data_IF_233891420944
#
_entry.id   IF_233891420944
#
_cell.length_a   1.000
_cell.length_b   1.000
_cell.length_c   1.000
_cell.angle_alpha   90.00
_cell.angle_beta   90.00
_cell.angle_gamma   90.00
#
_symmetry.space_group_name_H-M   'P 1'
#
loop_
_entity.id
_entity.type
_entity.pdbx_description
1 polymer ?
#
# COMPACT_ATOMS: atom_id res chain seq x y z
N UNK A 1 30.38 -64.99 -47.07
CA UNK A 1 28.80 -64.59 -46.58
C UNK A 1 29.36 -63.92 -44.98
N UNK A 2 29.24 -62.48 -44.82
CA UNK A 2 29.16 -61.94 -43.66
C UNK A 2 27.29 -61.24 -43.61
N UNK A 3 27.12 -61.82 -42.51
CA UNK A 3 25.84 -60.98 -41.69
C UNK A 3 25.72 -59.55 -41.43
N UNK A 4 25.05 -58.67 -42.14
CA UNK A 4 24.77 -57.26 -40.87
C UNK A 4 23.59 -58.12 -40.71
N UNK A 5 23.50 -57.54 -39.46
CA UNK A 5 22.44 -57.36 -38.39
C UNK A 5 21.87 -55.98 -38.30
N UNK A 6 20.72 -55.11 -38.91
CA UNK A 6 20.16 -54.08 -38.57
C UNK A 6 19.28 -53.91 -37.40
N UNK A 7 19.78 -53.42 -36.33
CA UNK A 7 18.25 -53.49 -35.45
C UNK A 7 17.95 -52.03 -35.70
N UNK A 8 16.39 -52.44 -36.05
CA UNK A 8 15.76 -51.60 -35.66
C UNK A 8 14.99 -51.29 -34.49
N UNK A 9 15.08 -49.80 -34.05
CA UNK A 9 14.84 -49.47 -32.38
C UNK A 9 13.33 -49.03 -32.57
N UNK A 10 12.62 -49.24 -32.01
CA UNK A 10 11.46 -48.95 -31.98
C UNK A 10 11.21 -47.94 -30.90
N UNK A 11 10.62 -46.65 -31.52
CA UNK A 11 10.63 -45.73 -30.64
C UNK A 11 8.94 -45.49 -29.85
N UNK A 12 8.94 -46.27 -28.70
CA UNK A 12 7.44 -46.22 -28.01
C UNK A 12 8.02 -44.36 -27.13
N UNK A 13 6.65 -43.73 -28.46
CA UNK A 13 6.50 -42.41 -27.83
C UNK A 13 5.33 -42.66 -26.44
N UNK A 14 5.58 -42.78 -25.23
CA UNK A 14 5.08 -42.29 -24.51
C UNK A 14 4.34 -40.88 -24.67
N UNK A 15 2.78 -40.70 -24.99
CA UNK A 15 2.37 -39.87 -24.91
C UNK A 15 1.79 -39.31 -23.09
N UNK A 16 2.37 -38.59 -22.72
CA UNK A 16 1.75 -38.34 -21.28
C UNK A 16 0.40 -36.94 -21.58
N UNK A 17 -0.02 -38.30 -21.14
CA UNK A 17 -1.99 -37.43 -20.89
C UNK A 17 -1.98 -36.56 -19.96
N UNK A 18 -1.81 -35.15 -20.37
CA UNK A 18 -2.12 -34.68 -18.88
C UNK A 18 -3.47 -34.70 -18.37
N UNK A 19 -4.22 -35.03 -16.86
CA UNK A 19 -5.59 -35.14 -16.96
C UNK A 19 -6.22 -34.09 -17.95
N UNK A 20 -6.92 -34.25 -18.74
CA UNK A 20 -7.79 -33.39 -19.39
C UNK A 20 -8.73 -32.89 -17.95
N UNK A 21 -8.17 -31.10 -18.01
CA UNK A 21 -8.67 -30.41 -17.23
C UNK A 21 -10.34 -30.18 -17.67
N UNK A 22 -11.36 -30.68 -17.12
CA UNK A 22 -12.66 -31.10 -17.33
C UNK A 22 -13.73 -29.12 -17.50
N UNK A 23 -13.07 -29.09 -18.75
CA UNK A 23 -13.52 -27.55 -19.09
C UNK A 23 -14.96 -27.89 -19.17
N UNK A 24 -15.62 -26.80 -18.30
CA UNK A 24 -17.42 -26.34 -18.14
C UNK A 24 -17.64 -25.08 -18.67
N UNK A 25 -18.69 -25.01 -19.29
CA UNK A 25 -19.46 -23.83 -19.77
C UNK A 25 -20.46 -23.21 -18.86
N UNK A 26 -20.51 -21.76 -18.65
CA UNK A 26 -21.87 -21.36 -17.98
C UNK A 26 -22.11 -20.01 -17.88
N UNK A 27 -23.15 -19.47 -17.92
CA UNK A 27 -24.27 -18.35 -18.38
C UNK A 27 -24.24 -17.88 -16.92
N UNK A 28 -24.08 -16.74 -16.50
CA UNK A 28 -24.35 -15.70 -15.39
C UNK A 28 -25.12 -14.94 -16.15
N UNK A 29 -26.55 -14.61 -14.85
CA UNK A 29 -27.60 -13.54 -15.43
C UNK A 29 -27.44 -12.11 -14.30
N UNK A 30 -27.21 -11.45 -14.79
CA UNK A 30 -27.35 -10.24 -13.94
C UNK A 30 -28.69 -9.54 -13.34
N UNK A 31 -28.47 -9.44 -11.69
CA UNK A 31 -30.11 -8.97 -11.32
C UNK A 31 -29.45 -7.96 -10.69
N UNK A 32 -28.79 -7.12 -10.19
CA UNK A 32 -28.62 -6.17 -9.43
C UNK A 32 -27.66 -5.25 -9.93
N UNK A 33 -27.07 -5.68 -11.00
CA UNK A 33 -26.06 -5.05 -11.90
C UNK A 33 -26.73 -4.03 -12.41
N UNK A 34 -26.85 -3.03 -12.80
CA UNK A 34 -28.12 -2.13 -14.07
C UNK A 34 -27.50 -1.15 -14.94
N UNK A 35 -26.18 -0.59 -15.07
CA UNK A 35 -25.51 -0.10 -15.81
C UNK A 35 -24.54 -0.60 -16.61
N UNK A 36 -24.61 -0.68 -17.68
CA UNK A 36 -23.32 -0.99 -18.96
C UNK A 36 -21.93 -0.86 -18.47
N UNK A 37 -21.75 0.26 -17.88
CA UNK A 37 -20.55 0.58 -16.68
C UNK A 37 -20.12 -0.49 -15.96
N UNK A 38 -21.09 -0.95 -15.03
CA UNK A 38 -20.29 -1.75 -13.96
C UNK A 38 -20.53 -3.33 -14.84
N UNK A 39 -21.32 -3.63 -16.07
CA UNK A 39 -21.39 -5.15 -16.71
C UNK A 39 -19.66 -5.03 -16.72
N UNK A 40 -19.56 -4.00 -17.89
CA UNK A 40 -17.81 -4.02 -18.03
C UNK A 40 -17.09 -4.57 -16.77
N UNK A 41 -16.77 -3.61 -15.41
CA UNK A 41 -16.09 -3.74 -14.26
C UNK A 41 -16.50 -5.06 -13.61
N UNK A 42 -17.62 -5.88 -13.32
CA UNK A 42 -17.51 -6.66 -12.95
C UNK A 42 -16.94 -7.84 -14.07
N UNK A 43 -17.31 -7.83 -14.94
CA UNK A 43 -16.42 -8.71 -16.57
C UNK A 43 -15.29 -8.85 -16.38
N UNK A 44 -14.75 -7.56 -16.29
CA UNK A 44 -13.53 -7.50 -15.75
C UNK A 44 -12.85 -8.04 -15.03
N UNK A 45 -13.32 -7.86 -13.85
CA UNK A 45 -12.79 -7.92 -12.83
C UNK A 45 -13.00 -9.51 -12.06
N UNK A 46 -14.28 -10.47 -12.76
CA UNK A 46 -14.02 -11.79 -12.82
C UNK A 46 -13.01 -12.81 -14.04
N UNK A 47 -12.54 -11.47 -15.11
CA UNK A 47 -11.79 -12.24 -16.38
C UNK A 47 -10.57 -12.52 -15.59
N UNK A 48 -9.96 -11.29 -14.76
CA UNK A 48 -8.50 -10.99 -14.59
C UNK A 48 -8.72 -12.02 -13.21
N UNK A 49 -9.51 -11.62 -11.89
CA UNK A 49 -9.39 -12.73 -10.67
C UNK A 49 -9.38 -14.16 -11.05
N UNK A 50 -10.00 -14.58 -12.28
CA UNK A 50 -10.24 -16.17 -12.16
C UNK A 50 -9.07 -17.00 -12.82
N UNK A 51 -8.47 -15.53 -13.85
CA UNK A 51 -7.41 -15.85 -15.51
C UNK A 51 -8.28 -17.00 -16.41
N UNK A 52 -9.65 -16.86 -15.76
CA UNK A 52 -10.64 -17.69 -17.06
C UNK A 52 -10.12 -17.38 -18.19
N UNK A 53 -9.86 -18.16 -19.24
CA UNK A 53 -9.30 -18.08 -21.11
C UNK A 53 -10.13 -17.40 -22.07
N UNK A 54 -12.02 -17.64 -21.42
CA UNK A 54 -13.01 -16.92 -21.98
C UNK A 54 -13.83 -16.50 -21.40
N UNK A 55 -14.10 -15.39 -21.52
CA UNK A 55 -15.34 -14.55 -20.89
C UNK A 55 -16.08 -13.94 -21.80
N UNK A 56 -17.22 -14.04 -22.47
CA UNK A 56 -17.57 -13.28 -23.46
C UNK A 56 -19.29 -12.65 -22.60
N UNK A 57 -19.38 -11.29 -22.87
CA UNK A 57 -20.50 -10.38 -21.92
C UNK A 57 -21.43 -10.24 -23.41
N UNK A 58 -22.65 -10.75 -22.75
CA UNK A 58 -23.68 -9.64 -23.61
C UNK A 58 -24.74 -8.65 -23.14
N UNK A 59 -24.77 -7.40 -23.73
CA UNK A 59 -25.28 -6.67 -22.98
C UNK A 59 -26.80 -6.35 -22.85
N UNK A 60 -27.32 -7.06 -24.24
CA UNK A 60 -28.96 -7.06 -24.20
C UNK A 60 -29.19 -7.94 -23.72
N UNK A 61 -28.53 -9.20 -23.41
CA UNK A 61 -29.32 -10.56 -22.07
C UNK A 61 -28.68 -10.46 -20.72
N UNK A 62 -27.99 -8.86 -20.39
CA UNK A 62 -27.56 -8.59 -19.15
C UNK A 62 -26.44 -10.06 -18.54
N UNK A 63 -26.05 -10.82 -19.48
CA UNK A 63 -25.86 -11.73 -19.08
C UNK A 63 -24.02 -11.79 -19.43
N UNK A 64 -23.26 -12.75 -18.92
CA UNK A 64 -22.29 -13.17 -19.25
C UNK A 64 -21.59 -15.03 -19.45
N UNK A 65 -21.23 -15.45 -19.98
CA UNK A 65 -20.45 -17.13 -20.42
C UNK A 65 -19.22 -16.96 -20.02
N UNK A 66 -19.27 -18.00 -19.61
CA UNK A 66 -17.41 -18.10 -19.18
C UNK A 66 -17.60 -19.52 -19.75
N UNK A 67 -16.09 -20.29 -19.73
CA UNK A 67 -15.60 -21.23 -20.47
C UNK A 67 -14.17 -21.65 -20.13
N UNK A 68 -14.19 -22.77 -19.14
CA UNK A 68 -12.82 -22.71 -18.35
C UNK A 68 -13.23 -24.10 -17.59
N UNK A 69 -11.73 -24.54 -16.57
CA UNK A 69 -11.78 -25.26 -15.84
C UNK A 69 -12.50 -25.26 -14.50
N UNK A 70 -13.05 -26.32 -14.45
CA UNK A 70 -14.14 -26.32 -13.14
C UNK A 70 -13.70 -25.90 -12.22
N UNK A 71 -12.62 -25.15 -11.47
CA UNK A 71 -12.50 -24.50 -10.38
C UNK A 71 -12.13 -23.36 -10.94
N UNK A 72 -11.74 -22.68 -11.85
CA UNK A 72 -11.96 -21.39 -12.00
C UNK A 72 -13.37 -20.78 -12.47
N UNK A 73 -14.40 -21.79 -13.07
CA UNK A 73 -15.82 -21.45 -12.80
C UNK A 73 -16.33 -20.64 -11.75
N UNK A 74 -15.60 -22.29 -10.95
CA UNK A 74 -16.32 -22.72 -9.92
C UNK A 74 -16.20 -20.98 -8.98
N UNK A 75 -14.76 -20.62 -8.77
CA UNK A 75 -13.98 -19.28 -8.58
C UNK A 75 -15.21 -18.00 -8.74
N UNK A 76 -15.20 -17.81 -10.74
CA UNK A 76 -16.19 -16.86 -11.58
C UNK A 76 -17.34 -16.75 -10.27
N UNK A 77 -18.15 -18.09 -10.36
CA UNK A 77 -19.32 -18.01 -9.89
C UNK A 77 -19.77 -17.21 -8.25
N UNK A 78 -18.79 -17.84 -7.60
CA UNK A 78 -18.76 -17.26 -6.58
C UNK A 78 -18.54 -15.85 -6.55
N UNK A 79 -17.68 -15.49 -7.36
CA UNK A 79 -17.21 -13.49 -7.52
C UNK A 79 -18.56 -13.00 -7.77
N UNK A 80 -19.01 -13.60 -9.35
CA UNK A 80 -20.35 -13.01 -9.88
C UNK A 80 -21.56 -12.94 -8.54
N UNK A 81 -21.54 -13.96 -7.68
CA UNK A 81 -22.62 -13.93 -6.84
C UNK A 81 -22.25 -13.15 -5.31
N UNK A 82 -21.34 -12.64 -5.02
CA UNK A 82 -20.92 -11.48 -4.18
C UNK A 82 -21.31 -10.66 -5.16
N UNK A 83 -20.68 -10.10 -6.25
CA UNK A 83 -20.85 -8.96 -6.86
C UNK A 83 -22.51 -8.39 -7.10
N UNK A 84 -22.79 -9.16 -7.88
CA UNK A 84 -24.32 -8.80 -8.37
C UNK A 84 -25.18 -8.96 -6.79
N UNK A 85 -24.77 -8.98 -5.89
CA UNK A 85 -25.75 -8.84 -4.50
C UNK A 85 -26.80 -7.62 -4.58
N UNK A 86 -28.00 -7.49 -4.08
CA UNK A 86 -28.21 -6.23 -3.69
C UNK A 86 -27.43 -4.98 -2.65
N UNK A 87 -27.19 -4.13 -2.65
CA UNK A 87 -26.44 -3.21 -2.23
C UNK A 87 -27.26 -3.51 -0.69
N UNK A 88 -26.36 -3.84 0.55
CA UNK A 88 -26.36 -3.99 1.51
C UNK A 88 -26.67 -2.91 2.48
N UNK A 89 -26.97 -1.92 3.06
CA UNK A 89 -27.41 -1.10 4.02
C UNK A 89 -26.93 -1.54 5.40
N UNK A 90 -27.06 -2.82 5.91
CA UNK A 90 -26.93 -3.59 6.96
C UNK A 90 -25.61 -3.85 7.36
N UNK A 91 -24.74 -2.88 8.40
CA UNK A 91 -23.02 -2.95 9.01
C UNK A 91 -22.63 -4.37 9.32
N UNK A 92 -23.85 -5.39 9.37
CA UNK A 92 -23.35 -6.84 9.60
C UNK A 92 -22.80 -7.75 8.15
N UNK A 93 -23.73 -7.54 7.56
CA UNK A 93 -23.46 -7.87 5.80
C UNK A 93 -22.70 -7.44 5.28
N UNK A 94 -22.06 -6.11 4.99
CA UNK A 94 -20.89 -5.02 4.93
C UNK A 94 -19.56 -5.50 5.56
N UNK A 95 -19.81 -6.03 7.08
CA UNK A 95 -18.36 -6.55 7.61
C UNK A 95 -18.23 -8.11 7.39
N UNK A 96 -19.68 -8.80 6.84
CA UNK A 96 -19.31 -10.42 6.70
C UNK A 96 -17.68 -10.20 5.94
N UNK A 97 -17.70 -11.67 6.00
CA UNK A 97 -15.90 -12.67 5.18
C UNK A 97 -16.44 -12.98 4.78
N UNK A 98 -15.89 -12.40 3.16
CA UNK A 98 -16.69 -12.77 1.54
C UNK A 98 -15.08 -13.45 1.02
N UNK A 99 -14.61 -14.44 1.49
CA UNK A 99 -13.39 -15.14 1.35
C UNK A 99 -13.60 -16.60 0.43
N UNK A 100 -12.78 -16.96 -0.60
CA UNK A 100 -12.87 -18.15 -1.49
C UNK A 100 -11.29 -18.53 -1.09
N UNK A 101 -11.25 -19.98 -0.79
CA UNK A 101 -9.96 -20.66 -0.99
C UNK A 101 -9.93 -21.53 -1.58
N UNK A 102 -8.65 -21.32 -2.72
CA UNK A 102 -8.80 -22.07 -3.95
C UNK A 102 -7.53 -23.61 -3.23
N UNK A 103 -8.19 -24.78 -4.05
CA UNK A 103 -7.09 -26.09 -3.73
C UNK A 103 -5.96 -26.14 -3.62
N UNK A 104 -5.43 -25.00 -4.49
CA UNK A 104 -3.70 -25.32 -5.45
C UNK A 104 -3.28 -23.46 -5.55
N UNK A 105 -1.84 -23.75 -5.74
CA UNK A 105 -0.84 -22.28 -5.87
C UNK A 105 -0.97 -21.64 -4.62
N UNK A 106 -0.05 -20.49 -4.64
CA UNK A 106 0.67 -20.49 -3.69
C UNK A 106 -0.55 -18.59 -3.34
N UNK A 107 -1.04 -18.14 -4.26
CA UNK A 107 -2.04 -17.30 -4.82
C UNK A 107 -3.34 -17.87 -4.51
N UNK A 108 -3.62 -18.13 -3.56
CA UNK A 108 -4.92 -19.52 -3.17
C UNK A 108 -6.22 -18.80 -2.66
N UNK A 109 -5.97 -17.49 -2.03
CA UNK A 109 -6.98 -17.03 -1.52
C UNK A 109 -7.35 -15.74 -2.13
N UNK A 110 -8.70 -15.28 -2.25
CA UNK A 110 -9.42 -14.52 -2.88
C UNK A 110 -10.50 -14.15 -1.71
N UNK A 111 -10.42 -12.76 -1.68
CA UNK A 111 -11.22 -11.84 -0.51
C UNK A 111 -11.70 -10.69 -1.03
N UNK A 112 -12.99 -10.22 -1.12
CA UNK A 112 -13.54 -9.63 -1.24
C UNK A 112 -14.39 -8.63 -0.01
N UNK A 113 -13.75 -7.09 -0.14
CA UNK A 113 -14.09 -5.80 1.05
C UNK A 113 -15.24 -5.04 0.19
N UNK A 114 -16.46 -4.65 1.25
CA UNK A 114 -16.88 -3.74 0.73
C UNK A 114 -16.39 -2.36 1.61
N UNK A 115 -16.01 -1.08 1.10
CA UNK A 115 -15.57 -0.18 1.83
C UNK A 115 -17.02 1.35 1.77
N UNK A 116 -18.21 1.29 2.52
CA UNK A 116 -18.88 1.90 2.26
C UNK A 116 -18.60 3.05 2.62
N UNK A 117 -17.89 3.47 3.48
CA UNK A 117 -17.03 4.56 4.33
C UNK A 117 -16.20 5.39 3.47
N UNK A 118 -16.07 5.43 2.46
CA UNK A 118 -15.05 6.09 1.61
C UNK A 118 -15.99 6.72 0.54
N UNK A 119 -16.18 7.99 1.40
CA UNK A 119 -16.95 8.74 0.63
C UNK A 119 -16.99 9.08 -0.77
N UNK A 120 -16.00 9.23 -1.72
CA UNK A 120 -15.86 9.31 -2.96
C UNK A 120 -15.18 8.45 -3.58
N UNK A 121 -15.02 7.63 -4.93
CA UNK A 121 -14.27 7.47 -5.50
C UNK A 121 -13.17 7.50 -5.24
N UNK A 122 -12.33 8.82 -5.43
CA UNK A 122 -10.65 9.05 -5.26
C UNK A 122 -10.82 8.24 -3.63
N UNK A 123 -11.12 8.41 -2.51
CA UNK A 123 -10.69 7.89 -1.22
C UNK A 123 -10.77 6.50 -1.74
N UNK A 124 -12.22 5.64 -2.43
CA UNK A 124 -11.99 4.08 -2.69
C UNK A 124 -10.26 3.70 -3.53
N UNK A 125 -10.04 4.19 -4.74
CA UNK A 125 -8.59 4.06 -5.46
C UNK A 125 -8.27 4.11 -4.56
N UNK A 126 -7.45 5.56 -3.61
CA UNK A 126 -6.35 5.25 -2.86
C UNK A 126 -6.48 4.65 -1.71
N UNK A 127 -7.43 4.05 -0.87
CA UNK A 127 -7.58 2.75 -0.09
C UNK A 127 -6.77 1.64 -1.02
N UNK A 128 -7.69 1.15 -2.01
CA UNK A 128 -6.97 0.12 -3.25
C UNK A 128 -5.87 0.11 -3.45
N UNK A 129 -5.30 1.36 -3.99
CA UNK A 129 -3.84 1.51 -4.11
C UNK A 129 -2.94 1.08 -3.02
N UNK A 130 -3.31 1.71 -1.98
CA UNK A 130 -2.37 1.54 -0.42
C UNK A 130 -2.28 0.10 -0.08
N UNK A 131 -3.70 -0.47 -0.38
CA UNK A 131 -3.33 -2.05 -0.03
C UNK A 131 -2.62 -2.70 -0.87
N UNK A 132 -3.02 -2.70 -2.36
CA UNK A 132 -1.89 -3.26 -3.46
C UNK A 132 -0.58 -2.99 -3.13
N UNK A 133 -0.12 -1.72 -2.77
CA UNK A 133 1.59 -1.33 -3.00
C UNK A 133 1.91 -2.01 -1.19
N UNK A 134 1.17 -1.74 -0.04
CA UNK A 134 1.21 -2.45 0.88
C UNK A 134 1.70 -3.62 1.04
N UNK A 135 0.35 -4.28 0.78
CA UNK A 135 0.50 -5.99 1.15
C UNK A 135 0.97 -6.95 -0.09
N UNK A 136 1.72 -5.94 -1.28
CA UNK A 136 2.61 -6.54 -2.23
C UNK A 136 2.18 -7.43 -2.78
N UNK A 137 0.17 -6.87 -3.13
CA UNK A 137 -0.80 -7.99 -4.26
C UNK A 137 -0.93 -7.58 -5.18
N UNK A 138 -0.77 -8.15 -6.40
CA UNK A 138 -0.36 -7.84 -7.60
C UNK A 138 -2.31 -7.73 -7.97
N UNK A 139 -3.03 -8.66 -7.61
CA UNK A 139 -4.66 -8.55 -8.11
C UNK A 139 -5.34 -8.30 -7.15
N UNK A 140 -4.92 -6.76 -6.99
CA UNK A 140 -6.36 -5.54 -6.02
C UNK A 140 -6.89 -5.07 -7.41
N UNK A 141 -8.08 -5.58 -7.21
CA UNK A 141 -9.48 -4.91 -8.68
C UNK A 141 -10.32 -3.97 -7.12
N UNK A 142 -11.32 -2.99 -8.12
CA UNK A 142 -12.02 -2.43 -7.90
C UNK A 142 -13.60 -2.26 -8.38
N UNK A 143 -14.74 -2.84 -8.01
CA UNK A 143 -16.22 -2.10 -8.56
C UNK A 143 -16.48 -0.93 -8.01
N UNK A 144 -16.44 0.18 -8.70
CA UNK A 144 -16.71 1.84 -7.67
C UNK A 144 -17.92 1.62 -7.24
N UNK A 145 -18.83 0.86 -8.06
CA UNK A 145 -20.31 1.99 -7.84
C UNK A 145 -21.08 1.03 -6.26
N UNK A 146 -20.54 -0.05 -5.94
CA UNK A 146 -20.56 -0.67 -4.70
C UNK A 146 -19.22 -0.56 -3.96
N UNK A 147 -18.71 0.26 -4.31
CA UNK A 147 -17.20 0.20 -3.27
C UNK A 147 -16.10 -0.93 -3.12
N UNK A 148 -16.75 -2.21 -3.74
CA UNK A 148 -16.21 -3.55 -3.29
C UNK A 148 -14.63 -3.42 -4.60
N UNK A 149 -13.63 -3.94 -3.38
CA UNK A 149 -12.34 -3.99 -3.48
C UNK A 149 -12.58 -5.91 -3.49
N UNK A 150 -11.85 -6.47 -4.48
CA UNK A 150 -11.44 -8.20 -4.66
C UNK A 150 -10.20 -8.18 -4.64
N UNK A 151 -9.53 -8.62 -4.14
CA UNK A 151 -8.20 -9.11 -3.69
C UNK A 151 -8.35 -10.96 -4.15
N UNK A 152 -6.52 -10.88 -4.93
CA UNK A 152 -5.90 -12.23 -4.53
C UNK A 152 -4.65 -12.35 -4.17
N UNK A 153 -4.31 -13.12 -3.23
CA UNK A 153 -2.76 -13.38 -2.78
C UNK A 153 -2.39 -14.43 -2.06
N UNK A 154 -1.98 -14.94 -1.40
CA UNK A 154 -1.38 -15.73 -0.08
C UNK A 154 -1.83 -15.19 1.08
N UNK A 155 -1.45 -16.30 2.00
CA UNK A 155 -2.72 -16.49 2.92
C UNK A 155 -2.31 -15.00 3.94
N UNK A 156 -0.97 -14.70 4.03
CA UNK A 156 -0.20 -13.58 4.46
C UNK A 156 -0.51 -12.06 4.28
N UNK A 157 -0.61 -12.43 2.63
CA UNK A 157 -0.83 -11.30 2.06
C UNK A 157 -2.19 -10.72 2.21
N UNK A 158 -3.47 -11.43 2.04
CA UNK A 158 -4.65 -11.33 2.23
C UNK A 158 -4.95 -11.14 3.94
N UNK A 159 -4.64 -11.76 4.34
CA UNK A 159 -4.11 -11.30 5.79
C UNK A 159 -3.72 -9.64 6.84
N UNK A 160 -2.99 -9.52 5.83
CA UNK A 160 -2.44 -8.08 6.16
C UNK A 160 -3.35 -7.04 5.32
N UNK A 161 -4.04 -7.56 4.54
CA UNK A 161 -4.79 -6.69 3.68
C UNK A 161 -6.32 -6.20 4.69
N UNK A 162 -6.78 -7.56 5.20
CA UNK A 162 -8.00 -7.48 5.61
C UNK A 162 -7.44 -6.61 7.25
N UNK A 163 -6.43 -6.85 7.73
CA UNK A 163 -6.36 -5.95 8.85
C UNK A 163 -6.37 -4.37 8.63
N UNK A 164 -5.26 -3.97 7.05
CA UNK A 164 -4.96 -3.03 6.80
C UNK A 164 -6.30 -1.98 6.68
N UNK A 165 -7.64 -3.00 5.94
CA UNK A 165 -9.23 -2.24 5.76
C UNK A 165 -9.75 -2.39 7.20
N UNK A 166 -9.46 -3.37 8.05
CA UNK A 166 -10.19 -2.75 9.70
C UNK A 166 -9.37 -1.34 10.20
N UNK A 167 -7.76 -1.48 10.59
CA UNK A 167 -7.62 -0.63 10.78
C UNK A 167 -7.54 0.66 9.98
N UNK A 168 -7.31 1.15 8.59
CA UNK A 168 -7.85 2.06 8.10
C UNK A 168 -9.39 2.82 8.47
N UNK A 169 -10.63 1.89 8.29
CA UNK A 169 -11.76 2.37 9.00
C UNK A 169 -11.69 2.65 10.37
N UNK A 170 -10.97 2.36 11.43
CA UNK A 170 -10.77 2.35 12.86
C UNK A 170 -9.90 3.61 13.01
N UNK A 171 -9.11 3.84 12.12
CA UNK A 171 -8.28 5.02 12.48
C UNK A 171 -8.85 6.46 12.14
N UNK A 172 -9.74 5.75 11.44
CA UNK A 172 -10.01 7.32 10.28
C UNK A 172 -11.33 7.98 11.08
N UNK A 173 -11.56 6.84 12.34
CA UNK A 173 -12.49 7.45 13.51
C UNK A 173 -12.22 7.79 14.59
N UNK A 174 -11.17 7.19 14.83
CA UNK A 174 -10.41 7.50 16.18
C UNK A 174 -8.75 8.24 15.86
N UNK A 175 -8.20 8.69 15.17
CA UNK A 175 -7.09 8.82 14.99
C UNK A 175 -5.99 8.27 15.41
N UNK A 176 -5.92 7.05 15.87
CA UNK A 176 -5.55 6.30 16.85
C UNK A 176 -4.35 5.50 15.62
N UNK A 177 -3.04 5.62 16.10
CA UNK A 177 -2.19 4.71 15.25
C UNK A 177 -2.39 2.76 15.22
N UNK A 178 -2.31 2.20 14.39
CA UNK A 178 -2.37 0.75 14.64
C UNK A 178 -0.90 0.11 13.66
N UNK A 179 -0.48 -0.99 14.52
CA UNK A 179 0.36 -2.05 14.07
C UNK A 179 -0.12 -3.84 13.43
N UNK A 180 0.52 -4.25 13.21
CA UNK A 180 0.50 -5.20 12.83
C UNK A 180 2.15 -5.56 11.96
N UNK A 181 2.43 -6.95 12.64
CA UNK A 181 3.45 -7.81 12.24
C UNK A 181 3.39 -9.01 11.43
N UNK A 182 3.65 -8.95 10.17
CA UNK A 182 3.72 -10.21 9.51
C UNK A 182 4.38 -11.44 9.67
N UNK A 183 4.62 -12.42 9.46
CA UNK A 183 5.35 -13.94 9.44
C UNK A 183 6.78 -13.60 9.28
N UNK A 184 7.89 -13.78 9.89
CA UNK A 184 9.10 -13.27 9.26
C UNK A 184 8.99 -13.45 7.94
N UNK A 185 9.10 -14.83 7.82
CA UNK A 185 9.45 -15.58 6.32
C UNK A 185 8.30 -14.59 5.28
N UNK A 186 7.42 -13.47 5.48
CA UNK A 186 6.44 -13.32 4.16
C UNK A 186 7.18 -12.22 3.84
N UNK A 187 8.65 -11.48 4.19
CA UNK A 187 8.99 -10.46 3.18
C UNK A 187 10.92 -11.02 3.16
N UNK A 188 11.33 -11.07 2.61
CA UNK A 188 12.86 -11.41 2.02
C UNK A 188 13.49 -10.57 2.55
N UNK A 189 13.25 -8.87 2.86
CA UNK A 189 14.39 -8.20 3.22
C UNK A 189 14.05 -7.33 4.52
N UNK A 190 13.24 -8.68 5.37
CA UNK A 190 12.65 -8.51 6.99
C UNK A 190 11.45 -6.83 7.08
N UNK A 191 10.93 -6.75 5.87
CA UNK A 191 10.20 -5.40 5.68
C UNK A 191 8.71 -6.56 6.73
N UNK A 192 8.74 -6.63 7.89
CA UNK A 192 7.75 -7.48 8.29
C UNK A 192 6.53 -6.57 9.40
N UNK A 193 6.88 -5.07 9.70
CA UNK A 193 6.32 -4.20 10.55
C UNK A 193 5.83 -3.17 9.52
N UNK A 194 4.45 -3.25 10.04
CA UNK A 194 3.44 -2.29 9.22
C UNK A 194 2.68 -1.54 10.41
N UNK A 195 2.90 -0.20 10.23
CA UNK A 195 2.41 0.78 11.02
C UNK A 195 1.73 1.84 10.23
N UNK A 196 0.36 1.62 10.48
CA UNK A 196 -0.83 2.85 10.01
C UNK A 196 -0.69 4.31 10.83
N UNK A 197 -0.35 5.65 10.97
CA UNK A 197 0.07 6.70 11.00
C UNK A 197 -1.11 7.67 11.01
N UNK A 198 -1.54 8.66 11.83
CA UNK A 198 -2.61 9.70 11.63
C UNK A 198 -1.56 10.94 11.84
N UNK A 199 -1.73 11.72 11.12
CA UNK A 199 -0.82 13.29 10.96
C UNK A 199 -2.40 14.29 11.42
N UNK A 200 -2.23 14.62 12.81
CA UNK A 200 -3.06 15.50 13.25
C UNK A 200 -3.06 16.88 12.87
N UNK A 201 -2.38 17.36 12.92
CA UNK A 201 -1.84 18.96 13.05
C UNK A 201 -1.15 19.58 11.41
N UNK A 202 -1.50 18.18 10.26
CA UNK A 202 -0.94 18.95 9.32
C UNK A 202 -2.02 19.96 8.66
N UNK A 203 -1.35 20.98 8.18
CA UNK A 203 -2.33 22.61 8.01
C UNK A 203 -3.09 21.91 6.61
N UNK A 204 -2.54 21.37 5.52
CA UNK A 204 -3.01 21.36 4.33
C UNK A 204 -2.53 19.12 3.76
N UNK A 205 -3.19 18.82 3.00
CA UNK A 205 -2.95 17.86 2.13
C UNK A 205 -1.42 18.27 2.05
N UNK A 206 -1.29 19.14 0.93
CA UNK A 206 0.45 19.12 0.72
C UNK A 206 1.47 19.40 2.02
N UNK A 207 0.84 19.78 3.00
CA UNK A 207 1.52 19.70 4.11
C UNK A 207 1.63 18.12 5.07
N UNK A 208 0.63 17.30 5.43
CA UNK A 208 0.26 16.22 5.24
C UNK A 208 1.66 15.28 4.08
N UNK A 209 1.68 15.22 3.30
CA UNK A 209 1.98 14.32 2.12
C UNK A 209 3.77 15.14 2.43
N UNK A 210 4.08 16.02 2.94
CA UNK A 210 5.37 16.32 2.72
C UNK A 210 5.68 15.89 4.25
N UNK A 211 5.48 16.04 5.36
CA UNK A 211 5.82 14.62 6.35
C UNK A 211 5.95 13.59 5.72
N UNK A 212 5.09 12.91 5.54
CA UNK A 212 4.80 11.63 4.93
C UNK A 212 6.01 11.16 4.10
N UNK A 213 6.39 12.08 3.37
CA UNK A 213 7.76 11.99 2.55
C UNK A 213 8.95 12.14 2.94
N UNK A 214 9.01 13.17 4.36
CA UNK A 214 9.78 13.37 4.68
C UNK A 214 10.09 12.06 6.10
N UNK A 215 9.26 11.19 6.22
CA UNK A 215 9.71 10.13 7.02
C UNK A 215 9.87 8.67 6.29
N UNK A 216 9.34 8.89 5.01
CA UNK A 216 9.90 7.76 3.63
C UNK A 216 11.27 7.70 3.51
N UNK A 217 11.75 9.42 3.57
CA UNK A 217 13.12 9.45 3.06
C UNK A 217 13.95 9.40 4.35
N UNK A 218 13.89 9.74 5.49
CA UNK A 218 14.83 9.97 6.57
C UNK A 218 14.66 8.26 7.30
N UNK A 219 13.67 7.34 7.33
CA UNK A 219 13.66 6.18 7.82
C UNK A 219 14.14 5.22 6.94
N UNK A 220 13.99 5.42 5.93
CA UNK A 220 14.53 4.31 4.46
C UNK A 220 13.37 3.55 3.98
N UNK A 221 11.77 4.12 4.39
CA UNK A 221 11.26 2.49 4.31
C UNK A 221 10.28 3.16 2.43
N UNK A 222 10.19 2.24 2.19
CA UNK A 222 10.18 1.98 0.68
C UNK A 222 8.63 2.19 0.35
N UNK A 223 7.92 1.63 1.28
CA UNK A 223 6.80 1.44 1.30
C UNK A 223 5.96 2.25 2.35
N UNK A 224 5.84 3.58 1.94
CA UNK A 224 5.27 4.39 2.38
C UNK A 224 4.26 5.54 1.71
N UNK A 225 2.84 4.87 2.15
CA UNK A 225 1.83 5.25 0.99
C UNK A 225 0.80 6.03 1.68
N UNK A 226 0.30 7.30 1.18
CA UNK A 226 -0.86 7.85 2.01
C UNK A 226 -2.31 7.85 1.65
N UNK A 227 -3.42 8.08 2.41
CA UNK A 227 -4.59 8.32 2.19
C UNK A 227 -5.50 9.76 3.12
N UNK A 228 -5.28 10.43 1.57
CA UNK A 228 -5.25 11.79 2.04
C UNK A 228 -5.83 12.60 2.79
N UNK A 229 -7.38 11.97 2.69
CA UNK A 229 -8.34 12.33 3.75
C UNK A 229 -8.28 10.99 4.63
N UNK A 230 -8.66 10.98 5.64
CA UNK A 230 -8.33 11.53 6.80
C UNK A 230 -6.53 11.99 7.55
N UNK A 231 -5.85 12.05 6.33
CA UNK A 231 -4.67 12.01 6.65
C UNK A 231 -3.59 11.10 7.39
N UNK A 232 -4.05 9.92 6.90
CA UNK A 232 -3.45 8.18 7.36
C UNK A 232 -2.09 8.37 6.46
N UNK A 233 -1.47 7.65 6.88
CA UNK A 233 -0.59 6.73 5.66
C UNK A 233 0.01 5.66 6.62
N UNK A 234 0.39 4.72 5.42
CA UNK A 234 1.01 3.23 5.94
C UNK A 234 2.20 3.56 5.68
N UNK A 235 2.60 2.43 6.75
CA UNK A 235 4.81 2.58 6.85
C UNK A 235 5.19 1.13 6.56
N UNK A 236 5.44 0.10 5.62
CA UNK A 236 6.15 -1.07 5.83
C UNK A 236 7.90 -1.09 5.80
N UNK A 237 8.48 -1.81 6.81
CA UNK A 237 9.71 -1.65 6.69
C UNK A 237 10.24 -2.86 7.88
N UNK A 238 11.24 -2.52 8.97
CA UNK A 238 11.71 -3.56 9.50
C UNK A 238 11.47 -2.59 10.93
N UNK A 239 11.89 -3.29 12.14
CA UNK A 239 11.42 -2.87 13.42
C UNK A 239 11.56 -1.62 13.60
N UNK A 240 12.84 -1.54 13.36
CA UNK A 240 13.89 -0.10 13.49
C UNK A 240 13.67 1.14 12.48
N UNK A 241 13.29 0.86 11.50
CA UNK A 241 12.60 1.53 10.66
C UNK A 241 11.66 2.17 11.34
N UNK A 242 10.02 1.19 11.76
CA UNK A 242 9.05 2.17 11.87
C UNK A 242 9.61 2.40 13.42
N UNK A 243 10.01 2.28 14.04
CA UNK A 243 10.52 3.02 15.40
C UNK A 243 10.92 4.35 14.96
N UNK A 244 11.88 4.22 14.44
CA UNK A 244 12.32 5.97 13.74
C UNK A 244 11.35 6.93 13.23
N UNK A 245 10.17 5.67 12.21
CA UNK A 245 9.48 6.77 11.32
C UNK A 245 8.01 7.03 12.28
N UNK A 246 8.01 6.64 14.06
CA UNK A 246 7.36 6.66 14.94
C UNK A 246 7.78 7.71 15.35
N UNK A 247 9.00 7.96 15.67
CA UNK A 247 9.73 9.07 16.06
C UNK A 247 9.31 10.37 15.52
N UNK A 248 9.78 10.39 14.46
CA UNK A 248 9.15 11.35 13.07
C UNK A 248 7.95 11.39 13.11
N UNK A 249 6.85 11.24 13.25
CA UNK A 249 6.02 11.36 13.67
C UNK A 249 5.77 12.17 14.90
N UNK A 250 6.23 11.90 15.78
CA UNK A 250 5.84 12.46 16.90
C UNK A 250 6.56 13.89 17.11
N UNK A 251 7.85 14.22 16.25
CA UNK A 251 8.42 15.38 16.13
C UNK A 251 7.81 16.15 15.24
N UNK A 252 7.18 16.24 14.44
CA UNK A 252 6.71 16.60 12.18
C UNK A 252 4.96 16.71 12.75
N UNK A 253 4.37 15.86 13.49
CA UNK A 253 3.34 16.15 14.19
C UNK A 253 2.81 17.20 14.88
N UNK A 254 3.36 18.52 15.14
CA UNK A 254 3.14 19.07 15.85
C UNK A 254 2.09 20.11 15.70
N UNK A 255 1.23 20.72 16.58
CA UNK A 255 0.56 21.69 16.50
C UNK A 255 1.23 23.30 15.54
N UNK A 256 0.68 24.18 14.71
CA UNK A 256 1.61 24.98 13.85
C UNK A 256 2.69 26.35 14.91
N UNK A 257 3.85 26.29 15.15
CA UNK A 257 4.07 27.34 15.84
C UNK A 257 5.17 26.75 16.69
N UNK A 258 5.92 25.64 16.54
CA UNK A 258 7.11 25.00 16.99
C UNK A 258 7.96 26.01 17.31
N UNK A 259 8.53 27.18 18.13
CA UNK A 259 9.36 28.01 18.16
C UNK A 259 10.35 27.21 17.96
N UNK A 260 11.52 28.54 17.84
CA UNK A 260 12.93 27.18 16.78
C UNK A 260 13.20 25.51 18.53
N UNK A 261 13.67 24.91 17.90
CA UNK A 261 13.60 23.72 18.71
C UNK A 261 14.37 22.87 17.87
N UNK A 262 14.91 22.14 18.74
CA UNK A 262 15.98 20.89 17.32
C UNK A 262 15.75 19.42 18.46
N UNK A 263 15.22 18.37 17.83
CA UNK A 263 15.50 17.00 18.63
C UNK A 263 15.57 16.09 18.12
N UNK A 264 16.92 15.22 18.53
CA UNK A 264 17.43 14.53 18.26
C UNK A 264 16.82 12.93 18.50
N UNK A 265 17.59 12.05 17.60
CA UNK A 265 17.47 10.92 17.66
C UNK A 265 18.55 9.85 16.95
N UNK A 266 19.25 8.99 18.28
CA UNK A 266 20.05 8.07 17.68
C UNK A 266 20.16 6.47 17.62
N UNK A 267 19.46 6.34 16.30
CA UNK A 267 19.15 5.06 16.26
C UNK A 267 20.34 3.69 17.39
N UNK A 268 19.83 2.83 18.02
CA UNK A 268 20.25 2.15 18.66
C UNK A 268 21.02 1.13 17.72
N UNK A 269 22.43 1.32 18.62
CA UNK A 269 23.32 0.05 17.30
C UNK A 269 23.80 0.75 16.50
N UNK A 270 23.31 1.73 15.90
CA UNK A 270 24.38 1.87 14.86
C UNK A 270 24.90 3.50 15.35
N UNK A 271 26.13 3.74 15.47
CA UNK A 271 26.72 4.82 16.45
C UNK A 271 27.07 5.92 15.44
N UNK A 272 27.22 5.49 14.35
CA UNK A 272 27.35 6.70 13.08
C UNK A 272 26.04 7.09 12.27
N UNK A 273 25.05 7.44 12.63
CA UNK A 273 23.55 7.44 12.15
C UNK A 273 22.64 8.28 12.79
N UNK A 274 22.57 9.54 13.08
CA UNK A 274 21.99 10.64 13.43
C UNK A 274 21.01 11.26 12.88
N UNK A 275 19.22 11.73 13.39
CA UNK A 275 18.70 12.10 12.56
C UNK A 275 18.58 13.38 13.99
N UNK A 276 17.93 14.32 13.20
CA UNK A 276 18.01 15.75 13.75
C UNK A 276 16.64 16.32 12.72
N UNK A 277 15.57 16.81 13.55
CA UNK A 277 14.57 17.63 13.17
C UNK A 277 15.00 19.10 14.30
N UNK A 278 14.68 19.93 12.84
CA UNK A 278 15.07 21.56 12.93
C UNK A 278 13.37 22.23 12.99
N UNK A 279 13.55 23.11 13.95
CA UNK A 279 12.37 24.04 13.31
C UNK A 279 13.39 25.77 13.33
N UNK A 280 12.94 26.09 12.24
CA UNK A 280 14.03 27.54 11.97
C UNK A 280 12.99 28.46 12.22
N UNK A 281 13.69 29.95 12.36
CA UNK A 281 12.64 30.57 12.81
C UNK A 281 12.64 32.09 11.15
N UNK A 282 12.21 31.05 9.66
CA UNK A 282 12.51 31.66 8.86
C UNK A 282 11.21 32.59 8.43
N UNK A 283 11.47 33.67 8.50
CA UNK A 283 9.92 34.62 7.58
C UNK A 283 9.15 34.33 6.38
N UNK A 284 10.38 33.74 5.91
CA UNK A 284 9.76 33.23 4.34
C UNK A 284 10.09 32.00 3.81
N UNK A 285 9.30 30.80 2.92
CA UNK A 285 9.59 30.07 2.75
C UNK A 285 10.32 30.19 1.70
N UNK A 286 11.31 30.82 1.42
CA UNK A 286 12.04 30.95 0.76
C UNK A 286 13.48 31.14 1.02
N UNK A 287 13.27 31.65 2.32
CA UNK A 287 14.42 31.95 2.65
C UNK A 287 15.02 30.35 3.54
N UNK A 288 13.87 29.97 3.86
CA UNK A 288 14.01 28.43 4.67
C UNK A 288 14.62 27.75 3.82
N UNK A 289 13.95 27.96 2.53
CA UNK A 289 14.39 26.58 1.54
C UNK A 289 16.12 26.69 1.32
N UNK A 290 16.35 28.09 1.15
CA UNK A 290 17.99 28.61 0.54
C UNK A 290 18.54 28.27 1.91
N UNK A 291 18.37 27.89 3.06
CA UNK A 291 18.97 27.28 4.35
C UNK A 291 19.17 26.00 4.44
N UNK A 292 18.26 25.19 4.29
CA UNK A 292 17.96 23.62 3.91
C UNK A 292 19.19 23.26 2.92
N UNK A 293 19.41 24.27 1.71
CA UNK A 293 20.39 23.93 0.61
C UNK A 293 21.25 24.22 0.85
N UNK A 294 21.56 25.51 1.76
CA UNK A 294 23.22 25.45 2.26
C UNK A 294 23.70 24.60 3.64
N UNK A 295 22.85 24.08 3.97
CA UNK A 295 22.97 23.00 5.25
C UNK A 295 23.50 21.62 4.12
N UNK A 296 22.35 21.67 3.37
CA UNK A 296 22.65 20.48 1.94
C UNK A 296 24.22 20.25 1.95
N UNK A 297 24.66 21.18 1.06
CA UNK A 297 25.57 21.63 0.45
C UNK A 297 26.79 21.33 1.04
N UNK A 298 26.83 21.88 2.30
CA UNK A 298 27.90 22.43 2.86
C UNK A 298 28.56 21.28 4.08
N UNK A 299 27.51 20.24 4.40
CA UNK A 299 27.97 19.22 4.62
C UNK A 299 27.86 17.82 4.39
N UNK A 300 27.25 18.15 3.41
CA UNK A 300 27.65 16.65 2.49
C UNK A 300 26.00 15.81 2.96
N UNK A 301 25.35 16.09 3.54
CA UNK A 301 24.03 15.32 4.17
C UNK A 301 23.28 14.75 2.90
N UNK A 302 23.35 13.76 2.69
CA UNK A 302 22.57 13.40 1.41
C UNK A 302 20.90 12.98 1.81
N UNK A 303 20.41 12.41 3.12
CA UNK A 303 19.14 12.92 3.62
C UNK A 303 18.82 13.85 3.92
N UNK A 304 18.40 14.85 3.55
CA UNK A 304 17.93 16.08 4.31
C UNK A 304 16.39 16.17 3.39
N UNK A 305 15.28 16.77 4.41
CA UNK A 305 13.78 16.92 3.70
C UNK A 305 13.54 18.21 4.95
N UNK A 306 12.46 18.91 4.01
CA UNK A 306 11.47 20.64 4.30
C UNK A 306 10.67 20.10 4.23
N UNK A 307 10.01 20.33 5.73
CA UNK A 307 8.45 20.37 5.68
C UNK A 307 8.49 21.79 5.69
N UNK A 308 7.81 22.25 4.64
CA UNK A 308 7.53 23.97 4.50
C UNK A 308 6.76 24.53 5.47
N UNK A 309 5.55 24.44 5.00
CA UNK A 309 4.76 24.76 6.28
C UNK A 309 4.75 25.34 7.98
N UNK A 310 5.76 23.83 8.54
CA UNK A 310 6.28 23.77 9.87
C UNK A 310 7.59 24.53 9.87
N UNK A 311 8.69 25.39 8.46
CA UNK A 311 9.30 25.44 8.90
C UNK A 311 10.58 24.41 8.79
N UNK A 312 9.82 23.05 9.27
CA UNK A 312 11.06 21.94 9.65
C UNK A 312 11.95 21.17 9.07
N UNK A 313 13.28 21.09 9.34
CA UNK A 313 14.09 20.75 8.41
C UNK A 313 14.64 19.31 8.99
N UNK A 314 14.54 18.28 8.43
CA UNK A 314 14.95 16.85 8.71
C UNK A 314 16.17 16.16 8.33
N UNK A 315 17.04 15.89 8.91
CA UNK A 315 18.11 15.32 8.82
C UNK A 315 18.60 14.06 9.08
N UNK A 316 19.64 13.20 8.39
CA UNK A 316 19.88 11.94 8.81
C UNK A 316 21.69 12.02 8.12
N UNK A 317 22.54 11.67 9.26
CA UNK A 317 23.53 11.91 8.47
C UNK A 317 24.88 10.80 9.79
N UNK A 318 26.05 11.17 9.57
CA UNK A 318 26.93 10.93 10.36
C UNK A 318 26.51 11.78 11.67
N UNK A 319 27.32 11.60 12.62
CA UNK A 319 27.66 12.25 14.03
C UNK A 319 28.12 14.09 13.93
N UNK A 320 29.48 13.82 13.12
CA UNK A 320 29.61 15.04 12.19
C UNK A 320 29.53 15.65 11.77
N UNK A 321 28.53 15.18 10.75
CA UNK A 321 27.47 16.21 10.12
C UNK A 321 26.17 16.62 10.22
N UNK A 322 25.85 16.20 11.42
CA UNK A 322 24.94 16.70 11.70
C UNK A 322 24.94 17.72 13.13
N UNK A 323 26.43 17.61 13.76
CA UNK A 323 27.19 18.54 14.03
C UNK A 323 27.31 20.15 13.82
N UNK A 324 27.74 19.93 12.30
CA UNK A 324 28.10 20.44 11.31
C UNK A 324 27.21 21.06 10.81
N UNK A 325 26.19 20.64 10.85
CA UNK A 325 24.39 21.01 10.19
C UNK A 325 23.71 21.85 11.43
N UNK A 326 23.81 21.52 13.32
CA UNK A 326 23.92 22.54 13.87
C UNK A 326 23.98 23.90 14.18
N UNK A 327 25.39 23.86 13.67
CA UNK A 327 26.32 25.07 13.82
C UNK A 327 26.57 26.17 12.75
N UNK A 328 26.29 25.36 11.52
CA UNK A 328 25.51 26.36 10.10
C UNK A 328 24.07 26.68 10.36
N UNK A 329 23.20 25.77 11.18
CA UNK A 329 21.50 26.44 11.33
C UNK A 329 21.92 27.72 12.68
N UNK A 330 22.47 27.72 13.47
CA UNK A 330 22.73 28.91 14.53
C UNK A 330 23.26 29.84 13.80
N UNK A 331 24.18 29.87 12.96
CA UNK A 331 24.79 31.18 12.64
C UNK A 331 23.71 31.30 11.43
N UNK A 332 22.92 30.62 10.29
CA UNK A 332 22.42 31.33 9.46
C UNK A 332 20.43 31.60 10.12
N UNK A 333 19.81 30.68 11.21
CA UNK A 333 19.13 31.02 11.85
C UNK A 333 18.56 32.33 12.91
N UNK A 334 19.77 32.90 13.33
CA UNK A 334 20.31 33.41 14.36
C UNK A 334 20.63 34.90 14.11
N UNK A 335 21.19 34.90 12.97
CA UNK A 335 22.16 36.12 11.99
C UNK A 335 20.71 37.28 12.01
N UNK A 336 19.32 36.80 11.79
CA UNK A 336 18.29 37.42 11.49
C UNK A 336 17.43 38.17 12.60
N UNK A 337 17.62 37.46 13.87
CA UNK A 337 17.15 37.79 15.36
C UNK A 337 18.30 39.63 15.34
N UNK A 338 18.93 39.77 14.77
CA UNK A 338 20.00 40.91 15.33
C UNK A 338 20.08 41.90 14.60
N UNK A 339 18.89 41.73 13.40
CA UNK A 339 18.50 43.10 12.90
C UNK A 339 17.04 43.90 13.10
N UNK A 340 16.19 43.22 14.13
CA UNK A 340 14.87 44.77 14.79
C UNK A 340 14.80 45.30 15.55
#
# INVERSE_FOLDING_TARGET
>A
MRTIFAALVALTAAAQTNPEAKTADRVFRFQNTNTVQSFHEVTTLIRTITEAPRVTMDESEKSLELRGPAEEIALAQWIFDELDRPLSTDPKSIAAVHEYTLSGGNENVVRLFYLPNTKTVQMFQEVATLIRTTADIRRVFTYNAPRAMIIRGNGDQVALAAWLVEAIDQSSKTGSPAEYHMPADSDPRGDTVVHLFHIAHAASIQDFQEIATAIRMIADIRRVFTYNEPRLFVARGSAEQNVLAQWLVQQLDVPGGAGAASYEYQAPNITDNMVRVFYLHSPTVEQFQRTATDVRTKTGIRRLFTCSASRAMTLRGTVDQVAAADRMVKELDGSDSSKQ
#
